data_IF_680515392382
#
_entry.id   IF_680515392382
#
_cell.length_a   1.000
_cell.length_b   1.000
_cell.length_c   1.000
_cell.angle_alpha   90.00
_cell.angle_beta   90.00
_cell.angle_gamma   90.00
#
_symmetry.space_group_name_H-M   'P 1'
#
loop_
_entity.id
_entity.type
_entity.pdbx_description
1 polymer ?
#
# COMPACT_ATOMS: atom_id res chain seq x y z
N UNK A 1 40.53 -30.63 19.69
CA UNK A 1 40.30 -29.32 19.54
C UNK A 1 39.04 -29.03 19.22
N UNK A 2 37.88 -28.69 20.26
CA UNK A 2 36.51 -28.27 20.24
C UNK A 2 36.57 -27.01 19.57
N UNK A 3 36.98 -26.57 17.95
CA UNK A 3 36.24 -25.51 17.53
C UNK A 3 34.55 -25.26 17.67
N UNK A 4 34.30 -24.39 18.72
CA UNK A 4 33.01 -24.12 18.82
C UNK A 4 32.93 -22.58 18.16
N UNK A 5 32.24 -23.19 17.00
CA UNK A 5 31.83 -21.97 15.90
C UNK A 5 31.38 -20.76 16.79
N UNK A 6 31.63 -19.51 17.10
CA UNK A 6 30.61 -18.59 17.64
C UNK A 6 29.38 -19.07 16.92
N UNK A 7 28.34 -18.92 17.17
CA UNK A 7 26.76 -18.66 16.85
C UNK A 7 27.14 -16.55 16.07
N UNK A 8 27.29 -17.03 15.12
CA UNK A 8 27.33 -15.33 14.42
C UNK A 8 26.20 -14.62 15.05
N UNK A 9 26.55 -14.04 15.51
CA UNK A 9 26.00 -12.54 16.13
C UNK A 9 25.01 -12.27 14.53
N UNK A 10 23.32 -12.75 14.42
CA UNK A 10 22.63 -12.45 13.83
C UNK A 10 22.29 -11.32 14.36
N UNK A 11 22.61 -10.02 13.43
CA UNK A 11 22.51 -8.48 13.66
C UNK A 11 20.96 -8.41 13.82
N UNK A 12 20.87 -8.33 15.26
CA UNK A 12 19.78 -8.33 15.35
C UNK A 12 19.28 -7.08 15.05
N UNK A 13 18.68 -6.51 13.68
CA UNK A 13 18.57 -4.83 13.28
C UNK A 13 17.25 -5.04 13.86
N UNK A 14 17.23 -3.58 14.29
CA UNK A 14 16.64 -3.04 15.47
C UNK A 14 15.33 -2.36 14.91
N UNK A 15 13.94 -2.51 15.70
CA UNK A 15 12.93 -2.12 14.83
C UNK A 15 12.98 -0.87 14.49
N UNK A 16 13.58 0.23 14.81
CA UNK A 16 13.40 1.33 14.04
C UNK A 16 14.30 1.18 13.15
N UNK A 17 15.55 0.66 13.19
CA UNK A 17 16.38 0.64 11.47
C UNK A 17 15.32 -0.81 10.54
N UNK A 18 14.66 -1.31 11.34
CA UNK A 18 13.35 -1.54 9.89
C UNK A 18 12.24 -0.81 9.73
N UNK A 19 12.12 0.29 10.58
CA UNK A 19 11.12 1.22 9.68
C UNK A 19 11.60 1.92 9.24
N UNK A 20 13.01 2.31 9.20
CA UNK A 20 13.84 3.08 8.52
C UNK A 20 13.89 2.40 6.89
N UNK A 21 14.13 1.00 6.82
CA UNK A 21 14.56 0.42 5.92
C UNK A 21 13.08 0.61 4.80
N UNK A 22 11.97 0.03 5.48
CA UNK A 22 10.78 0.57 5.02
C UNK A 22 10.63 1.76 4.10
N UNK A 23 10.68 2.69 4.76
CA UNK A 23 10.73 3.85 4.60
C UNK A 23 11.36 4.45 3.02
N UNK A 24 12.73 3.93 3.35
CA UNK A 24 13.80 3.98 2.10
C UNK A 24 13.03 3.05 0.86
N UNK A 25 12.06 1.76 1.21
CA UNK A 25 11.90 0.92 0.49
C UNK A 25 10.75 1.80 -0.42
N UNK A 26 9.81 2.60 0.52
CA UNK A 26 8.46 3.48 -0.08
C UNK A 26 8.86 4.61 -0.63
N UNK A 27 10.28 5.42 -0.67
CA UNK A 27 11.01 6.13 -1.29
C UNK A 27 11.03 5.61 -2.64
N UNK A 28 11.96 4.39 -2.77
CA UNK A 28 12.13 3.81 -3.66
C UNK A 28 10.93 3.23 -5.14
N UNK A 29 9.75 2.84 -4.41
CA UNK A 29 8.68 2.44 -5.19
C UNK A 29 8.01 3.85 -5.61
N UNK A 30 7.94 4.81 -4.79
CA UNK A 30 7.32 6.04 -5.15
C UNK A 30 8.70 6.43 -6.29
N UNK A 31 9.71 6.36 -6.75
CA UNK A 31 10.33 6.78 -7.50
C UNK A 31 10.45 5.88 -8.48
N UNK A 32 10.90 4.52 -8.56
CA UNK A 32 10.06 3.73 -9.51
C UNK A 32 9.10 3.67 -10.84
N UNK A 33 8.13 3.59 -9.97
CA UNK A 33 6.42 4.01 -10.25
C UNK A 33 5.68 5.24 -10.82
N UNK A 34 7.01 6.39 -10.32
CA UNK A 34 6.83 7.75 -10.62
C UNK A 34 7.74 7.74 -12.31
N UNK A 35 8.88 6.92 -12.09
CA UNK A 35 9.32 7.13 -13.32
C UNK A 35 8.47 6.58 -14.81
N UNK A 36 8.71 5.04 -14.23
CA UNK A 36 7.57 4.57 -15.56
C UNK A 36 5.92 4.98 -15.66
N UNK A 37 5.61 5.79 -14.53
CA UNK A 37 4.59 6.58 -15.52
C UNK A 37 4.66 7.54 -16.23
N UNK A 38 5.85 8.29 -16.49
CA UNK A 38 6.33 9.48 -16.96
C UNK A 38 6.73 8.74 -18.27
N UNK A 39 7.18 7.71 -18.58
CA UNK A 39 7.97 7.14 -19.38
C UNK A 39 6.82 6.13 -20.85
N UNK A 40 5.77 5.59 -20.15
CA UNK A 40 4.59 4.77 -20.54
C UNK A 40 3.65 5.52 -21.22
N UNK A 41 2.94 6.74 -20.35
CA UNK A 41 1.74 7.64 -20.18
C UNK A 41 2.32 8.59 -21.74
N UNK A 42 1.37 8.51 -22.84
CA UNK A 42 1.10 9.50 -23.72
C UNK A 42 0.07 10.33 -23.50
N UNK A 43 0.29 11.90 -24.09
CA UNK A 43 0.17 12.39 -24.28
C UNK A 43 -0.64 13.37 -25.91
N UNK A 44 -0.25 12.87 -26.35
CA UNK A 44 -0.30 13.01 -27.99
C UNK A 44 -1.67 13.07 -28.61
N UNK A 45 -2.96 12.85 -27.70
CA UNK A 45 -4.26 13.07 -27.95
C UNK A 45 -4.99 13.82 -27.26
N UNK A 46 -5.79 14.13 -27.22
CA UNK A 46 -6.61 15.28 -26.45
C UNK A 46 -7.61 13.71 -24.93
N UNK A 47 -7.41 13.07 -25.99
CA UNK A 47 -8.66 11.73 -25.71
C UNK A 47 -7.93 10.75 -24.54
N UNK A 48 -6.18 10.77 -25.10
CA UNK A 48 -5.28 10.18 -24.29
C UNK A 48 -4.95 11.33 -22.95
N UNK A 49 -4.77 12.31 -22.59
CA UNK A 49 -4.96 13.52 -21.65
C UNK A 49 -6.03 13.03 -20.97
N UNK A 50 -7.46 13.01 -21.06
CA UNK A 50 -8.56 13.11 -20.90
C UNK A 50 -8.69 12.17 -19.96
N UNK A 51 -8.01 10.96 -20.27
CA UNK A 51 -8.68 9.34 -19.71
C UNK A 51 -7.54 9.85 -18.39
N UNK A 52 -6.41 10.54 -18.66
CA UNK A 52 -5.84 10.54 -17.10
C UNK A 52 -6.31 11.22 -16.08
N UNK A 53 -6.83 12.42 -16.53
CA UNK A 53 -7.59 12.94 -16.00
C UNK A 53 -9.08 12.47 -15.38
N UNK A 54 -9.51 11.60 -15.93
CA UNK A 54 -10.90 11.03 -15.70
C UNK A 54 -10.47 9.85 -14.82
N UNK A 55 -9.13 8.89 -14.79
CA UNK A 55 -8.81 8.18 -13.98
C UNK A 55 -8.25 9.18 -12.55
N UNK A 56 -7.85 9.89 -12.59
CA UNK A 56 -6.99 10.50 -11.68
C UNK A 56 -8.49 11.28 -10.65
N UNK A 57 -9.15 11.42 -11.11
CA UNK A 57 -10.77 11.82 -10.70
C UNK A 57 -11.46 10.99 -10.09
N UNK A 58 -12.08 9.41 -10.33
CA UNK A 58 -11.96 8.11 -10.02
C UNK A 58 -11.17 7.95 -8.59
N UNK A 59 -10.01 8.21 -8.61
CA UNK A 59 -8.85 8.02 -7.90
C UNK A 59 -8.86 8.44 -6.47
N UNK A 60 -9.36 10.10 -6.39
CA UNK A 60 -9.68 10.65 -5.99
C UNK A 60 -11.01 11.06 -5.17
N UNK A 61 -12.13 10.32 -5.79
CA UNK A 61 -13.50 9.43 -5.54
C UNK A 61 -13.85 8.75 -4.53
N UNK A 62 -12.46 7.73 -4.83
CA UNK A 62 -11.80 6.41 -4.19
C UNK A 62 -11.94 7.12 -2.70
N UNK A 63 -10.36 7.49 -2.71
CA UNK A 63 -9.76 7.87 -1.65
C UNK A 63 -10.94 8.92 -0.58
N UNK A 64 -11.60 9.76 -1.57
CA UNK A 64 -12.61 10.35 -0.71
C UNK A 64 -13.45 9.45 -0.03
N UNK A 65 -14.30 8.69 -0.28
CA UNK A 65 -15.07 7.26 -0.07
C UNK A 65 -14.25 6.47 1.08
N UNK A 66 -13.06 5.92 0.92
CA UNK A 66 -12.52 4.56 2.04
C UNK A 66 -11.04 5.37 3.02
N UNK A 67 -10.61 6.56 2.78
CA UNK A 67 -9.40 6.91 3.47
C UNK A 67 -9.43 8.21 3.52
N UNK A 68 -10.25 8.94 3.40
CA UNK A 68 -10.61 10.38 4.15
C UNK A 68 -11.34 9.74 5.25
N UNK A 69 -12.23 9.09 5.66
CA UNK A 69 -12.32 8.67 7.11
C UNK A 69 -11.29 8.79 8.10
N UNK A 70 -9.91 8.11 7.52
CA UNK A 70 -8.88 8.14 8.40
C UNK A 70 -8.06 9.44 8.72
N UNK A 71 -8.19 10.25 7.47
CA UNK A 71 -7.14 11.46 7.55
C UNK A 71 -8.13 12.54 8.32
N UNK A 72 -9.12 12.44 8.63
CA UNK A 72 -10.25 13.41 9.67
C UNK A 72 -10.06 12.77 10.57
N UNK A 73 -9.15 12.16 11.33
CA UNK A 73 -8.60 11.34 12.63
C UNK A 73 -7.89 12.79 13.06
N UNK A 74 -7.61 13.13 12.11
CA UNK A 74 -6.10 14.29 12.30
C UNK A 74 -6.47 15.56 11.50
N UNK A 75 -7.05 16.62 12.28
CA UNK A 75 -6.83 17.48 11.28
C UNK A 75 -5.75 17.99 10.45
N UNK A 76 -4.38 17.81 11.06
CA UNK A 76 -3.07 18.41 10.29
C UNK A 76 -3.36 17.80 9.25
N UNK A 77 -3.74 16.02 9.20
CA UNK A 77 -3.22 15.37 8.58
C UNK A 77 -4.40 15.72 7.03
N UNK A 78 -5.54 16.21 7.36
CA UNK A 78 -6.94 16.40 6.91
C UNK A 78 -6.29 17.17 5.83
N UNK A 79 -5.45 18.37 6.40
CA UNK A 79 -5.13 19.86 5.66
C UNK A 79 -4.10 19.54 4.81
N UNK A 80 -3.22 18.29 5.11
CA UNK A 80 -2.07 18.50 4.31
C UNK A 80 -2.65 17.91 2.73
N UNK A 81 -3.93 16.55 2.91
CA UNK A 81 -4.65 15.18 2.20
C UNK A 81 -5.12 16.60 1.19
N UNK A 82 -6.10 17.87 2.03
CA UNK A 82 -6.90 18.69 0.62
C UNK A 82 -6.12 19.50 0.51
N UNK A 83 -4.57 20.09 0.78
CA UNK A 83 -3.68 20.80 -0.06
C UNK A 83 -3.08 19.93 -1.28
N UNK A 84 -2.94 18.71 -0.47
CA UNK A 84 -2.19 17.66 -1.88
C UNK A 84 -3.59 17.55 -2.96
N UNK A 85 -4.73 17.53 -2.90
CA UNK A 85 -5.64 17.26 -3.80
C UNK A 85 -6.33 18.34 -4.43
N UNK A 86 -5.85 19.81 -4.02
CA UNK A 86 -6.14 21.22 -4.59
C UNK A 86 -5.05 21.03 -5.65
N UNK A 87 -3.45 20.82 -5.24
CA UNK A 87 -2.57 20.30 -6.02
C UNK A 87 -2.95 19.70 -7.10
N UNK A 88 -3.24 18.60 -6.96
CA UNK A 88 -3.75 17.69 -8.15
C UNK A 88 -4.91 18.53 -8.90
N UNK A 89 -5.95 18.75 -8.85
CA UNK A 89 -6.63 19.68 -9.60
C UNK A 89 -6.09 20.70 -10.47
N UNK A 90 -5.02 21.74 -9.96
CA UNK A 90 -4.30 22.43 -10.53
C UNK A 90 -3.49 21.97 -11.70
N UNK A 91 -2.80 20.69 -11.28
CA UNK A 91 -1.84 20.20 -12.25
C UNK A 91 -3.01 19.68 -13.27
N UNK A 92 -4.15 19.10 -12.93
CA UNK A 92 -4.80 18.44 -14.34
C UNK A 92 -5.51 19.60 -14.85
N UNK A 93 -5.71 20.74 -14.64
CA UNK A 93 -6.25 22.00 -15.40
C UNK A 93 -4.98 22.62 -16.41
N UNK A 94 -4.26 21.95 -16.15
CA UNK A 94 -3.36 22.27 -17.58
C UNK A 94 -3.44 21.76 -18.93
N UNK A 95 -2.91 22.27 -19.87
CA UNK A 95 -3.23 22.00 -21.20
C UNK A 95 -2.14 19.72 -21.49
N UNK A 96 -1.46 20.16 -20.80
CA UNK A 96 -0.39 19.55 -20.78
C UNK A 96 0.07 18.99 -19.46
N UNK A 97 -0.16 17.77 -18.62
CA UNK A 97 -0.08 17.45 -17.36
C UNK A 97 1.31 17.24 -17.25
N UNK A 98 1.84 17.83 -16.10
CA UNK A 98 2.96 17.49 -15.39
C UNK A 98 2.55 16.28 -14.82
N UNK A 99 3.22 15.55 -15.56
CA UNK A 99 3.07 13.79 -15.75
C UNK A 99 3.76 13.58 -13.95
N UNK A 100 4.81 14.21 -13.89
CA UNK A 100 5.55 13.96 -12.81
C UNK A 100 5.47 14.53 -11.48
N UNK A 101 4.91 15.58 -11.70
CA UNK A 101 4.20 16.11 -10.58
C UNK A 101 2.90 15.44 -10.11
N UNK A 102 1.98 15.43 -10.89
CA UNK A 102 0.76 14.55 -10.59
C UNK A 102 1.24 13.25 -10.01
N UNK A 103 2.09 12.42 -10.61
CA UNK A 103 2.51 11.02 -10.21
C UNK A 103 3.04 11.48 -8.21
N UNK A 104 3.61 12.46 -8.34
CA UNK A 104 3.86 12.86 -6.96
C UNK A 104 2.91 12.80 -5.73
N UNK A 105 1.78 14.01 -6.45
CA UNK A 105 0.71 14.17 -5.74
C UNK A 105 -0.07 13.04 -5.54
N UNK A 106 -0.10 11.74 -6.30
CA UNK A 106 -1.17 10.49 -6.65
C UNK A 106 -0.29 10.09 -5.00
N UNK A 107 0.99 9.67 -5.09
CA UNK A 107 1.51 9.08 -4.35
C UNK A 107 1.71 9.76 -2.49
N UNK A 108 1.85 10.63 -2.63
CA UNK A 108 1.33 11.76 -1.68
C UNK A 108 0.05 11.80 -1.13
N UNK A 109 -0.87 11.62 -1.70
CA UNK A 109 -2.19 11.51 -1.11
C UNK A 109 -2.73 10.20 -0.92
N UNK A 110 -2.36 9.38 -1.43
CA UNK A 110 -3.01 7.99 -1.03
C UNK A 110 -1.92 7.49 0.16
N UNK A 111 -0.83 8.09 0.16
CA UNK A 111 0.35 8.02 1.50
C UNK A 111 -0.18 8.52 2.82
N UNK A 112 -0.62 9.67 2.34
CA UNK A 112 -0.95 10.28 3.59
C UNK A 112 -1.70 9.92 4.99
N UNK A 113 -2.84 8.93 4.91
CA UNK A 113 -4.04 8.56 5.50
C UNK A 113 -2.79 7.67 6.31
N UNK A 114 -1.80 6.87 6.19
CA UNK A 114 -0.66 5.92 6.81
C UNK A 114 0.32 6.94 8.08
N UNK A 115 -0.32 7.96 7.68
CA UNK A 115 0.79 8.85 8.97
C UNK A 115 -0.42 8.65 9.99
N UNK A 116 -1.68 8.41 10.12
CA UNK A 116 -2.41 8.71 10.93
C UNK A 116 -2.15 7.67 12.28
N UNK A 117 -1.78 8.40 13.59
CA UNK A 117 -1.76 7.13 14.47
C UNK A 117 -3.19 6.72 15.06
N UNK A 118 -3.86 5.74 14.96
CA UNK A 118 -4.76 5.45 14.75
C UNK A 118 -5.02 3.64 14.55
N UNK A 119 -6.37 2.98 14.81
CA UNK A 119 -6.56 1.71 14.62
C UNK A 119 -5.61 0.94 13.40
N UNK A 120 -4.69 0.00 13.29
CA UNK A 120 -4.29 -0.44 12.34
C UNK A 120 -4.91 -1.22 11.22
N UNK A 121 -6.58 -2.01 12.40
CA UNK A 121 -7.54 -2.38 11.70
C UNK A 121 -8.13 -1.57 10.71
N UNK A 122 -8.64 -0.40 11.41
CA UNK A 122 -8.90 0.60 10.25
C UNK A 122 -8.43 1.22 9.54
N UNK A 123 -7.29 0.99 9.18
CA UNK A 123 -6.32 1.41 8.19
C UNK A 123 -6.45 0.02 7.14
N UNK A 124 -6.03 -0.82 7.73
CA UNK A 124 -6.29 -2.00 6.40
C UNK A 124 -7.44 -2.14 6.21
N UNK A 125 -8.43 -2.13 6.62
CA UNK A 125 -9.64 -2.22 5.93
C UNK A 125 -10.18 -0.95 5.04
N UNK A 126 -10.08 0.15 5.37
CA UNK A 126 -9.70 1.45 4.87
C UNK A 126 -8.84 1.62 3.21
N UNK A 127 -7.52 0.44 2.99
CA UNK A 127 -7.39 0.60 2.08
C UNK A 127 -7.52 -0.87 1.46
N UNK A 128 -7.79 -1.81 2.29
CA UNK A 128 -8.42 -2.91 1.36
C UNK A 128 -9.69 -2.20 0.82
N UNK A 129 -10.73 -1.54 1.35
CA UNK A 129 -12.16 -1.23 0.28
C UNK A 129 -11.37 -0.14 -0.58
N UNK A 130 -10.51 0.93 -0.55
CA UNK A 130 -9.37 1.35 -1.92
C UNK A 130 -9.08 1.03 -2.93
N UNK A 131 -8.63 -0.56 -2.34
CA UNK A 131 -7.60 -0.87 -3.53
C UNK A 131 -8.66 -1.58 -4.38
N UNK A 132 -9.70 -2.58 -3.68
CA UNK A 132 -10.38 -3.58 -4.24
C UNK A 132 -11.54 -2.49 -5.54
N UNK A 133 -12.29 -1.35 -4.84
CA UNK A 133 -13.01 -0.43 -5.78
C UNK A 133 -12.12 0.27 -6.64
N UNK A 134 -10.31 0.58 -6.71
CA UNK A 134 -9.24 0.82 -7.79
C UNK A 134 -9.54 -0.76 -8.60
N UNK A 135 -9.54 -1.92 -8.74
CA UNK A 135 -9.51 -2.62 -9.26
C UNK A 135 -10.83 -2.94 -10.47
N UNK A 136 -12.14 -2.05 -10.09
CA UNK A 136 -13.32 -1.92 -11.00
C UNK A 136 -12.75 -1.00 -12.01
N UNK A 137 -11.74 -0.05 -11.74
CA UNK A 137 -11.21 1.32 -13.03
C UNK A 137 -10.44 0.47 -14.03
N UNK A 138 -10.88 -0.76 -14.01
CA UNK A 138 -10.06 -1.46 -15.40
C UNK A 138 -10.15 -0.41 -16.73
N UNK A 139 -9.08 -0.41 -17.42
CA UNK A 139 -9.27 -0.57 -18.92
C UNK A 139 -10.24 -0.63 -19.58
N UNK A 140 -11.26 0.31 -20.38
CA UNK A 140 -12.12 -0.28 -21.32
C UNK A 140 -11.87 -0.63 -22.62
N UNK A 141 -10.71 -0.14 -22.87
CA UNK A 141 -10.29 -0.55 -24.07
C UNK A 141 -9.41 -0.22 -24.23
N UNK A 142 -8.95 -1.25 -25.49
CA UNK A 142 -7.19 -1.70 -25.54
C UNK A 142 -6.90 -0.67 -27.03
N UNK A 143 -6.11 0.97 -26.09
CA UNK A 143 -6.73 1.80 -26.83
C UNK A 143 -4.41 2.42 -25.82
N UNK A 144 -4.51 3.71 -26.34
CA UNK A 144 -3.84 4.32 -26.07
C UNK A 144 -4.43 4.90 -24.41
N UNK A 145 -5.62 5.48 -24.47
CA UNK A 145 -6.60 5.75 -23.36
C UNK A 145 -6.57 4.38 -22.29
N UNK A 146 -6.70 3.20 -22.74
CA UNK A 146 -6.63 2.58 -22.21
C UNK A 146 -5.11 1.82 -20.94
N UNK A 147 -4.64 2.30 -22.09
CA UNK A 147 -2.94 1.83 -21.25
C UNK A 147 -2.78 3.19 -20.35
N UNK A 148 -3.08 4.64 -20.65
CA UNK A 148 -2.79 5.50 -19.76
C UNK A 148 -3.87 5.09 -18.33
N UNK A 149 -4.98 4.66 -18.64
CA UNK A 149 -5.76 4.51 -17.60
C UNK A 149 -4.98 3.26 -16.69
N UNK A 150 -4.38 2.10 -17.01
CA UNK A 150 -3.90 0.96 -16.84
C UNK A 150 -2.63 1.53 -15.80
N UNK A 151 -1.72 2.30 -16.58
CA UNK A 151 -0.95 3.04 -15.87
C UNK A 151 -1.21 4.12 -14.60
N UNK A 152 -2.55 4.65 -14.65
CA UNK A 152 -2.65 5.77 -13.57
C UNK A 152 -3.25 4.96 -12.50
N UNK A 153 -3.66 3.58 -13.12
CA UNK A 153 -4.21 2.56 -12.01
C UNK A 153 -2.84 2.06 -11.16
N UNK A 154 -2.33 1.62 -11.80
CA UNK A 154 -1.33 1.03 -11.45
C UNK A 154 -0.30 2.17 -10.25
N UNK A 155 -0.03 2.90 -10.84
CA UNK A 155 0.65 4.07 -9.54
C UNK A 155 -0.01 4.01 -8.18
N UNK A 156 -1.14 4.01 -8.97
CA UNK A 156 -2.63 4.63 -7.41
C UNK A 156 -2.61 3.56 -6.43
N UNK A 157 -2.06 2.05 -7.04
CA UNK A 157 -2.45 0.88 -6.04
C UNK A 157 -1.13 0.61 -5.67
N UNK A 158 -0.08 0.89 -6.55
CA UNK A 158 1.34 0.52 -5.82
C UNK A 158 1.49 1.84 -4.41
N UNK A 159 0.73 3.48 -4.22
CA UNK A 159 1.26 4.23 -3.31
C UNK A 159 0.09 3.75 -2.61
N UNK A 160 -1.16 3.39 -2.52
CA UNK A 160 -1.59 2.91 -1.84
C UNK A 160 -1.01 1.53 -0.96
N UNK A 161 -0.55 0.61 -1.72
CA UNK A 161 0.39 -0.47 -0.53
C UNK A 161 1.58 0.19 -0.16
N UNK A 162 2.28 0.96 -0.71
CA UNK A 162 2.56 2.15 0.28
C UNK A 162 2.23 2.32 1.19
N UNK A 163 1.31 2.99 1.36
CA UNK A 163 0.36 3.65 2.23
C UNK A 163 0.03 2.94 3.70
N UNK A 164 -0.49 1.01 2.77
CA UNK A 164 -0.80 0.44 4.16
C UNK A 164 0.50 0.12 5.16
N UNK A 165 1.75 -0.02 4.11
CA UNK A 165 2.96 -0.02 4.72
C UNK A 165 3.60 0.42 5.89
N UNK A 166 3.40 2.14 5.43
CA UNK A 166 3.29 3.22 6.43
C UNK A 166 2.87 3.14 7.31
N UNK A 167 1.36 2.84 7.05
CA UNK A 167 0.21 2.39 8.43
C UNK A 167 0.99 1.60 9.27
N UNK A 168 1.41 0.44 8.82
CA UNK A 168 1.66 -0.80 9.50
C UNK A 168 3.25 -0.57 10.94
N UNK A 169 3.63 0.10 9.87
CA UNK A 169 5.11 0.51 10.90
C UNK A 169 5.11 1.79 11.68
N UNK A 170 3.93 2.55 11.52
CA UNK A 170 3.45 3.68 12.34
C UNK A 170 1.91 3.36 13.21
N UNK A 171 1.47 1.86 13.54
CA UNK A 171 0.58 1.67 14.12
C UNK A 171 1.18 0.87 15.77
N UNK A 172 0.22 1.09 16.55
CA UNK A 172 0.61 0.86 17.72
C UNK A 172 -0.14 -0.83 17.73
N UNK A 173 0.72 -1.65 17.71
CA UNK A 173 0.55 -2.97 17.07
C UNK A 173 0.60 -3.81 18.95
N UNK A 174 -0.36 -4.36 19.42
CA UNK A 174 -0.32 -4.54 20.86
C UNK A 174 -0.64 -6.23 20.85
N UNK A 175 -1.30 -6.92 20.41
CA UNK A 175 -1.31 -8.34 19.91
C UNK A 175 -0.94 -9.28 19.36
N UNK A 176 -0.47 -10.46 19.37
CA UNK A 176 -0.31 -10.84 17.58
C UNK A 176 -1.18 -11.80 17.10
N UNK A 177 -2.47 -10.93 17.10
CA UNK A 177 -3.83 -11.59 16.10
C UNK A 177 -3.75 -10.00 15.34
N UNK A 178 -3.32 -9.24 16.25
CA UNK A 178 -3.45 -7.99 15.39
C UNK A 178 -1.86 -7.97 14.23
N UNK A 179 -1.24 -8.32 14.70
CA UNK A 179 -0.03 -8.35 13.57
C UNK A 179 -0.35 -9.83 12.42
N UNK A 180 -0.87 -10.62 13.42
CA UNK A 180 -1.39 -11.74 12.11
C UNK A 180 -1.77 -11.41 10.96
N UNK A 181 -3.20 -10.91 11.56
CA UNK A 181 -4.12 -9.66 10.71
C UNK A 181 -3.34 -8.98 9.62
N UNK A 182 -2.53 -7.89 10.17
CA UNK A 182 -1.70 -7.04 9.30
C UNK A 182 -1.23 -7.91 8.01
N UNK A 183 -0.13 -9.27 8.52
CA UNK A 183 0.37 -10.00 7.27
C UNK A 183 -0.02 -10.72 6.23
N UNK A 184 -1.65 -11.02 6.58
CA UNK A 184 -2.41 -11.87 5.42
C UNK A 184 -2.54 -10.48 4.84
N UNK A 185 -3.56 -9.60 5.44
CA UNK A 185 -4.20 -8.48 4.95
C UNK A 185 -2.88 -7.85 3.54
N UNK A 186 -2.08 -7.30 3.70
CA UNK A 186 -1.00 -6.66 3.16
C UNK A 186 -0.55 -7.96 1.96
N UNK A 187 -0.68 -9.38 2.55
CA UNK A 187 -0.35 -10.18 1.39
C UNK A 187 -1.21 -10.49 0.37
N UNK A 188 -2.70 -10.20 0.98
CA UNK A 188 -4.08 -10.48 0.09
C UNK A 188 -3.58 -9.30 -0.67
N UNK A 189 -3.82 -7.73 -0.69
CA UNK A 189 -3.81 -6.81 -1.00
C UNK A 189 -2.42 -6.77 -2.33
N UNK A 190 -1.12 -7.01 -1.97
CA UNK A 190 -0.48 -7.13 -2.51
C UNK A 190 -0.49 -8.09 -4.00
N UNK A 191 -1.14 -9.42 -3.44
CA UNK A 191 -1.82 -10.36 -4.46
C UNK A 191 -2.80 -10.41 -5.30
N UNK A 192 -3.81 -8.77 -4.59
CA UNK A 192 -4.76 -8.50 -5.42
C UNK A 192 -4.15 -7.70 -6.42
N UNK A 193 -3.65 -6.50 -6.27
CA UNK A 193 -2.80 -5.67 -6.85
C UNK A 193 -2.10 -6.74 -7.96
N UNK A 194 -0.91 -7.52 -7.83
CA UNK A 194 -0.43 -7.99 -9.08
C UNK A 194 -1.03 -9.07 -9.89
N UNK A 195 -2.52 -9.81 -9.40
CA UNK A 195 -3.08 -10.11 -10.29
C UNK A 195 -4.25 -9.32 -11.20
N UNK A 196 -4.65 -7.98 -10.47
CA UNK A 196 -5.28 -6.62 -11.20
C UNK A 196 -4.21 -6.77 -12.59
N UNK A 197 -3.03 -6.45 -12.01
CA UNK A 197 -2.14 -5.70 -13.09
C UNK A 197 -1.62 -6.53 -14.36
N UNK A 198 -1.60 -8.06 -14.06
CA UNK A 198 -1.29 -8.88 -15.00
C UNK A 198 -2.49 -9.19 -16.10
N UNK A 199 -3.49 -9.29 -15.00
CA UNK A 199 -5.11 -9.52 -16.14
C UNK A 199 -5.16 -7.79 -16.71
N UNK A 200 -4.23 -6.56 -16.72
CA UNK A 200 -4.83 -5.43 -17.47
C UNK A 200 -3.36 -5.61 -18.82
N UNK A 201 -2.10 -6.53 -18.20
CA UNK A 201 -1.65 -6.45 -18.80
C UNK A 201 -1.60 -7.91 -20.30
N UNK A 202 -2.54 -9.20 -20.04
CA UNK A 202 -2.60 -9.78 -20.75
C UNK A 202 -4.34 -9.08 -21.83
N UNK A 203 -4.62 -8.42 -21.14
CA UNK A 203 -5.52 -7.52 -22.51
C UNK A 203 -4.80 -7.14 -23.35
N UNK A 204 -3.54 -6.22 -23.19
CA UNK A 204 -2.73 -5.64 -24.12
C UNK A 204 -1.63 -6.26 -24.97
N UNK A 205 -1.86 -7.83 -24.48
CA UNK A 205 -0.11 -8.52 -25.07
C UNK A 205 -0.63 -8.31 -26.52
N UNK A 206 -1.53 -8.29 -27.07
CA UNK A 206 -1.54 -8.64 -29.42
C UNK A 206 -1.48 -7.38 -29.42
N UNK A 207 -1.39 -6.33 -28.53
CA UNK A 207 -1.35 -5.16 -29.37
C UNK A 207 0.14 -4.37 -29.98
N UNK A 208 -0.23 -3.65 -30.77
CA UNK A 208 1.59 -3.21 -31.57
C UNK A 208 2.45 -2.54 -30.47
N UNK A 209 3.52 -2.95 -30.32
CA UNK A 209 4.69 -2.05 -29.28
C UNK A 209 4.08 -1.08 -28.71
N UNK A 210 3.72 -0.08 -29.35
CA UNK A 210 3.91 1.31 -28.69
C UNK A 210 2.02 1.69 -28.06
N UNK A 211 1.52 0.58 -27.76
CA UNK A 211 0.02 0.18 -27.28
C UNK A 211 -0.17 -0.55 -26.09
N UNK A 212 1.59 -1.51 -26.36
CA UNK A 212 1.04 -3.19 -25.28
C UNK A 212 1.39 -2.09 -24.02
N UNK A 213 0.64 -2.41 -23.07
CA UNK A 213 1.06 -2.42 -21.36
C UNK A 213 2.21 -3.09 -20.97
N UNK A 214 2.86 -2.74 -19.95
CA UNK A 214 3.61 -4.05 -19.35
C UNK A 214 3.85 -3.51 -18.25
N UNK A 215 2.93 -4.21 -17.20
CA UNK A 215 3.43 -4.48 -15.69
C UNK A 215 5.20 -3.77 -15.51
N UNK A 216 5.36 -2.73 -14.52
CA UNK A 216 6.68 -2.33 -14.65
C UNK A 216 7.57 -2.96 -13.79
N UNK A 217 7.92 -4.14 -14.24
CA UNK A 217 8.85 -5.28 -13.59
C UNK A 217 9.81 -5.02 -12.59
N UNK A 218 10.32 -3.68 -12.64
CA UNK A 218 11.14 -2.57 -11.39
C UNK A 218 10.81 -2.46 -10.23
N UNK A 219 9.28 -1.61 -10.87
CA UNK A 219 8.05 -1.23 -9.72
C UNK A 219 7.61 -2.17 -8.43
N UNK A 220 7.09 -2.94 -9.34
CA UNK A 220 7.01 -4.41 -9.16
C UNK A 220 7.69 -5.18 -8.03
N UNK A 221 9.63 -5.15 -8.39
CA UNK A 221 10.81 -5.88 -7.64
C UNK A 221 10.38 -5.09 -6.67
N UNK A 222 10.63 -3.60 -6.20
CA UNK A 222 10.48 -2.64 -5.59
C UNK A 222 9.43 -3.09 -4.33
N UNK A 223 8.17 -2.96 -4.89
CA UNK A 223 7.24 -3.29 -3.87
C UNK A 223 6.87 -4.98 -3.39
N UNK A 224 7.48 -5.81 -4.15
CA UNK A 224 7.72 -7.04 -3.23
C UNK A 224 8.79 -6.75 -2.28
N UNK A 225 9.88 -6.05 -2.33
CA UNK A 225 10.74 -6.24 -1.25
C UNK A 225 10.23 -5.04 -0.55
N UNK A 226 9.28 -4.02 -0.63
CA UNK A 226 8.80 -3.68 0.13
C UNK A 226 7.87 -4.11 1.75
N UNK A 227 6.69 -4.86 0.71
CA UNK A 227 6.19 -6.31 1.49
C UNK A 227 6.88 -6.45 2.08
N UNK A 228 7.65 -7.71 1.33
CA UNK A 228 9.09 -8.36 2.41
C UNK A 228 9.03 -7.68 3.51
N UNK A 229 9.71 -6.60 3.47
CA UNK A 229 10.18 -5.89 4.65
C UNK A 229 9.25 -5.68 5.94
N UNK A 230 8.12 -4.81 5.01
CA UNK A 230 7.21 -5.71 6.44
C UNK A 230 6.53 -6.62 6.90
N UNK A 231 7.05 -7.50 6.27
CA UNK A 231 6.05 -8.83 6.46
C UNK A 231 7.31 -9.46 7.92
N UNK A 232 8.92 -8.98 7.15
CA UNK A 232 9.82 -9.01 8.60
C UNK A 232 9.53 -8.56 10.23
N UNK A 233 9.28 -7.05 9.52
CA UNK A 233 9.13 -6.42 10.47
C UNK A 233 8.11 -6.85 11.66
N UNK A 234 6.60 -7.07 10.66
CA UNK A 234 5.51 -7.74 11.51
C UNK A 234 5.95 -9.22 12.45
N UNK A 235 6.85 -9.72 11.53
CA UNK A 235 7.21 -11.17 12.23
C UNK A 235 7.73 -10.79 13.55
N UNK A 236 9.15 -10.05 13.40
CA UNK A 236 9.48 -9.56 14.42
C UNK A 236 8.98 -8.82 15.88
N UNK A 237 8.31 -8.08 15.65
CA UNK A 237 6.90 -7.56 16.48
C UNK A 237 6.52 -8.73 16.73
N UNK A 238 5.83 -9.96 16.34
CA UNK A 238 5.41 -11.10 16.79
C UNK A 238 6.02 -11.74 18.04
N UNK A 239 6.89 -11.83 18.08
CA UNK A 239 7.73 -12.46 18.82
C UNK A 239 7.82 -11.54 20.64
N UNK A 240 7.70 -10.28 20.36
CA UNK A 240 7.82 -9.65 21.12
C UNK A 240 6.13 -9.42 21.93
N UNK A 241 5.30 -9.71 21.43
CA UNK A 241 3.72 -9.36 21.44
C UNK A 241 3.26 -10.53 22.52
N UNK A 242 1.99 -9.92 23.53
CA UNK A 242 1.04 -10.62 24.09
C UNK A 242 0.40 -11.86 23.54
N UNK A 243 0.11 -13.28 23.93
CA UNK A 243 -0.56 -14.54 23.52
C UNK A 243 -1.89 -13.97 23.71
N UNK A 244 -2.56 -13.62 23.38
CA UNK A 244 -3.98 -14.25 23.30
C UNK A 244 -4.52 -15.62 23.34
N UNK A 245 -5.16 -16.16 24.58
CA UNK A 245 -5.92 -17.36 24.78
C UNK A 245 -6.98 -17.61 24.66
N UNK A 246 -7.55 -18.35 23.87
CA UNK A 246 -9.18 -17.93 23.55
C UNK A 246 -9.22 -19.71 24.09
N UNK A 247 -9.80 -20.13 25.26
CA UNK A 247 -10.65 -21.30 25.32
C UNK A 247 -11.58 -21.13 26.15
N UNK A 248 -12.60 -22.61 26.01
CA UNK A 248 -13.71 -22.79 26.32
C UNK A 248 -13.75 -23.27 27.53
N UNK A 249 -14.67 -22.88 28.46
CA UNK A 249 -15.20 -23.50 29.74
C UNK A 249 -16.07 -24.58 30.03
N UNK A 250 -15.49 -25.58 29.91
CA UNK A 250 -16.42 -26.50 30.15
C UNK A 250 -17.63 -27.04 31.04
N UNK A 251 -16.85 -25.79 32.29
CA UNK A 251 -17.85 -25.53 33.77
C UNK A 251 -17.26 -24.26 33.81
N UNK A 252 -18.31 -23.90 34.50
CA UNK A 252 -18.11 -22.49 35.28
C UNK A 252 -16.86 -22.23 35.71
N UNK A 253 -16.15 -21.58 35.67
CA UNK A 253 -14.56 -20.94 36.93
C UNK A 253 -14.92 -20.03 36.85
N UNK A 254 -14.12 -19.81 38.21
CA UNK A 254 -14.09 -18.12 38.81
C UNK A 254 -12.70 -17.86 38.02
N UNK A 255 -12.73 -16.41 37.71
CA UNK A 255 -11.30 -15.95 36.65
C UNK A 255 -10.22 -16.00 37.22
N UNK A 256 -9.83 -16.38 38.68
CA UNK A 256 -9.00 -16.25 39.40
C UNK A 256 -8.16 -17.33 39.26
N UNK A 257 -9.17 -18.61 38.99
CA UNK A 257 -8.52 -20.17 38.94
C UNK A 257 -7.94 -20.10 37.35
N UNK A 258 -8.77 -19.37 36.56
CA UNK A 258 -8.40 -19.48 34.94
C UNK A 258 -7.69 -18.55 34.61
N UNK A 259 -7.27 -17.61 35.62
CA UNK A 259 -5.16 -16.65 35.34
C UNK A 259 -4.41 -17.42 35.65
N UNK A 260 -4.66 -18.36 37.02
CA UNK A 260 -3.59 -19.15 37.55
C UNK A 260 -3.34 -20.55 36.59
N UNK A 261 -4.52 -21.11 36.03
CA UNK A 261 -4.76 -22.36 35.19
C UNK A 261 -3.64 -21.89 34.10
N UNK A 262 -3.73 -20.80 33.19
CA UNK A 262 -3.97 -20.60 32.03
C UNK A 262 -2.87 -20.04 31.70
N UNK A 263 -2.12 -18.63 32.74
CA UNK A 263 -1.30 -18.00 32.61
C UNK A 263 -0.36 -17.93 33.82
N UNK A 264 0.00 -19.20 34.79
CA UNK A 264 0.94 -19.33 36.01
C UNK A 264 1.76 -19.81 35.73
N UNK A 265 2.28 -20.03 34.44
CA UNK A 265 3.86 -20.55 34.61
C UNK A 265 4.47 -19.26 33.72
#
# INVERSE_FOLDING_TARGET
>A
MNWIIPITDEVIISQNEQKNIIEQLIETVNNSSAVALVENVSQALDSATQIIRDTTDDIVALKESFLDPITQLNNSIFNLSNAIQRGINLTLTDTLIDIQSLAGQIQQLLQTPGLVVTSLENQLNAYDNFINGNTELTPEEVSIEGKNQAQTQEISMLSALSGICLATINAEITTRSQAINAIDNITELFDTITNTLDSSQEAFENEDIDKQYFSQSSSYQDCARLVSATLEFLNNKLFELKIEKRFTLEKPRVPLDVTITEYGD
#
